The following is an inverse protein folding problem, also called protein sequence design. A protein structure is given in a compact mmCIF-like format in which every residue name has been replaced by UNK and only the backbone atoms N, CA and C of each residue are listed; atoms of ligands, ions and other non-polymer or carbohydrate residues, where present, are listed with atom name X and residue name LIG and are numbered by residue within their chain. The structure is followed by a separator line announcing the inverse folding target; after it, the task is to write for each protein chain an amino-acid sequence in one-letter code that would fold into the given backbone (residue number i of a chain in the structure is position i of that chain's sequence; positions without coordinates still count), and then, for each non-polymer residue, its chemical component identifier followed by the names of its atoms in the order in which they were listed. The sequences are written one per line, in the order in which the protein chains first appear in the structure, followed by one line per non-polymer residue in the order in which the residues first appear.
data_IF_624687569273
#
_entry.id   IF_624687569273
#
_cell.length_a   1.000
_cell.length_b   1.000
_cell.length_c   1.000
_cell.angle_alpha   90.00
_cell.angle_beta   90.00
_cell.angle_gamma   90.00
#
_symmetry.space_group_name_H-M   'P 1'
#
loop_
_entity.id
_entity.type
_entity.pdbx_description
1 polymer ?
#
# COMPACT_ATOMS: atom_id res chain seq x y z
N UNK A 1 5.59 -15.18 -10.62
CA UNK A 1 4.87 -14.38 -10.26
C UNK A 1 5.08 -12.78 -11.17
N UNK A 2 4.47 -12.08 -12.02
CA UNK A 2 5.08 -10.76 -12.71
C UNK A 2 4.71 -9.94 -11.85
N UNK A 3 5.06 -8.76 -12.26
CA UNK A 3 4.79 -7.07 -11.19
C UNK A 3 4.82 -6.27 -12.92
N UNK A 4 3.31 -5.35 -12.82
CA UNK A 4 3.29 -4.46 -13.67
C UNK A 4 2.76 -3.47 -12.74
N UNK A 5 3.66 -2.54 -13.46
CA UNK A 5 3.29 -1.18 -12.51
C UNK A 5 2.97 0.11 -13.24
N UNK A 6 1.83 0.88 -12.80
CA UNK A 6 1.25 1.90 -13.51
C UNK A 6 1.93 2.88 -13.05
N UNK A 7 2.48 3.90 -14.16
CA UNK A 7 3.69 5.01 -13.68
C UNK A 7 2.75 6.27 -14.37
N UNK A 8 1.60 5.99 -14.74
CA UNK A 8 0.91 7.20 -15.24
C UNK A 8 -0.29 7.83 -13.72
N UNK A 9 -0.56 7.00 -13.13
CA UNK A 9 -1.90 6.76 -12.15
C UNK A 9 -1.11 7.48 -10.80
N UNK A 10 -2.06 8.82 -10.23
CA UNK A 10 -1.65 9.36 -9.30
C UNK A 10 -2.95 8.81 -8.09
N UNK A 11 -2.50 8.25 -7.59
CA UNK A 11 -1.29 7.07 -6.57
C UNK A 11 -0.69 6.00 -7.58
N UNK A 12 0.40 6.07 -7.25
CA UNK A 12 1.31 4.95 -8.14
C UNK A 12 0.36 3.23 -7.79
N UNK A 13 0.88 2.77 -8.67
CA UNK A 13 -0.17 1.27 -8.82
C UNK A 13 0.46 0.53 -8.89
N UNK A 14 0.57 -0.83 -8.18
CA UNK A 14 1.41 -1.63 -8.53
C UNK A 14 0.74 -3.49 -8.43
N UNK A 15 0.21 -3.98 -9.73
CA UNK A 15 -0.85 -5.12 -9.93
C UNK A 15 0.16 -6.29 -10.38
N UNK A 16 0.11 -7.29 -9.43
CA UNK A 16 0.66 -8.77 -9.12
C UNK A 16 -0.38 -9.71 -9.56
N UNK A 17 0.45 -10.46 -10.73
CA UNK A 17 -0.21 -11.49 -11.21
C UNK A 17 0.48 -12.75 -10.92
N UNK A 18 -0.07 -13.63 -10.62
CA UNK A 18 0.89 -15.39 -10.84
C UNK A 18 -0.45 -16.47 -10.27
N UNK A 19 0.06 -17.70 -10.98
CA UNK A 19 -0.73 -19.01 -10.81
C UNK A 19 -0.63 -18.87 -9.64
N UNK A 20 0.04 -19.07 -8.27
CA UNK A 20 -0.18 -19.55 -6.83
C UNK A 20 -0.67 -18.49 -6.36
N UNK A 21 -1.72 -18.29 -5.47
CA UNK A 21 -1.94 -17.50 -4.38
C UNK A 21 -1.41 -17.09 -3.21
N UNK A 22 -0.54 -17.97 -2.81
CA UNK A 22 0.11 -18.16 -1.33
C UNK A 22 1.18 -17.15 -1.82
N UNK A 23 1.97 -17.37 -2.88
CA UNK A 23 3.22 -17.02 -3.38
C UNK A 23 2.79 -15.68 -3.72
N UNK A 24 1.42 -15.47 -4.35
CA UNK A 24 1.23 -13.45 -4.59
C UNK A 24 0.87 -13.16 -3.56
N UNK A 25 0.23 -13.42 -2.40
CA UNK A 25 -0.55 -12.88 -1.20
C UNK A 25 1.33 -12.67 -0.07
N UNK A 26 2.41 -13.51 -0.32
CA UNK A 26 3.65 -13.44 0.38
C UNK A 26 4.15 -12.34 -0.11
N UNK A 27 4.76 -12.57 -1.76
CA UNK A 27 5.57 -10.95 -2.01
C UNK A 27 4.33 -9.76 -2.32
N UNK A 28 3.07 -9.65 -2.12
CA UNK A 28 2.21 -8.44 -1.78
C UNK A 28 2.68 -8.17 -0.29
N UNK A 29 2.39 -8.98 0.64
CA UNK A 29 2.81 -8.82 1.82
C UNK A 29 4.62 -7.92 2.06
N UNK A 30 5.33 -8.65 1.90
CA UNK A 30 7.12 -8.28 1.62
C UNK A 30 6.53 -7.05 1.00
N UNK A 31 6.18 -6.34 -0.59
CA UNK A 31 5.91 -5.63 -0.68
C UNK A 31 5.53 -4.45 0.20
N UNK A 32 4.28 -4.49 0.88
CA UNK A 32 3.88 -4.12 1.66
C UNK A 32 4.61 -3.49 3.50
N UNK A 33 5.85 -4.30 3.46
CA UNK A 33 6.47 -4.02 4.95
C UNK A 33 7.61 -3.34 4.68
N UNK A 34 7.92 -3.20 3.15
CA UNK A 34 9.11 -2.06 2.48
C UNK A 34 8.35 -0.88 3.58
N UNK A 35 7.70 -0.45 2.83
CA UNK A 35 7.07 0.91 3.57
C UNK A 35 5.40 0.58 3.94
N UNK A 36 5.20 0.22 5.17
CA UNK A 36 4.11 0.69 5.65
C UNK A 36 3.13 2.00 5.85
N UNK A 37 1.67 1.72 5.50
CA UNK A 37 1.32 3.33 5.55
C UNK A 37 1.77 3.84 6.87
N UNK A 38 1.82 4.89 7.30
CA UNK A 38 2.08 5.83 8.20
C UNK A 38 0.84 6.12 9.08
N UNK A 39 0.82 5.97 10.12
CA UNK A 39 -0.75 5.92 11.48
C UNK A 39 -1.26 7.55 11.62
N UNK A 40 -0.74 8.69 10.80
CA UNK A 40 -0.86 9.67 10.47
C UNK A 40 -1.43 10.44 9.42
N UNK A 41 -0.46 10.03 8.01
CA UNK A 41 -0.45 10.52 6.94
C UNK A 41 -1.19 9.34 6.22
N UNK A 42 -1.03 8.40 6.07
CA UNK A 42 -1.20 7.36 5.98
C UNK A 42 -0.74 6.84 4.53
N UNK A 43 0.38 7.63 4.23
CA UNK A 43 1.63 7.25 3.82
C UNK A 43 2.30 6.10 3.16
N UNK A 44 2.60 5.79 2.43
CA UNK A 44 3.15 4.20 1.75
C UNK A 44 2.31 3.13 1.48
N UNK A 45 2.63 1.53 1.53
CA UNK A 45 2.10 0.93 0.47
C UNK A 45 0.92 0.56 1.17
N UNK A 46 0.00 0.53 0.58
CA UNK A 46 -1.56 -0.37 1.02
C UNK A 46 -1.97 -1.05 0.16
N UNK A 47 -2.75 -1.99 0.41
CA UNK A 47 -3.93 -2.81 -0.81
C UNK A 47 -4.67 -1.34 -1.00
N UNK A 48 -5.52 -2.31 -2.43
CA UNK A 48 -6.36 -1.54 -2.98
C UNK A 48 -7.58 -1.78 -2.12
N UNK A 49 -8.34 -0.36 -1.73
CA UNK A 49 -9.46 -0.27 -0.91
C UNK A 49 -9.59 -0.67 0.38
N UNK A 50 -8.31 -1.09 1.32
CA UNK A 50 -7.82 -0.68 2.87
C UNK A 50 -8.65 0.90 3.45
N UNK A 51 -8.85 0.75 4.42
CA UNK A 51 -9.66 1.75 4.82
C UNK A 51 -8.42 1.40 6.18
N UNK A 52 -7.60 2.78 6.40
CA UNK A 52 -6.88 3.43 7.01
C UNK A 52 -7.25 4.04 8.61
N UNK A 53 -6.95 3.57 9.47
CA UNK A 53 -7.19 3.94 11.09
C UNK A 53 -6.02 5.09 10.93
N UNK A 54 -6.43 6.36 10.94
CA UNK A 54 -5.59 7.34 10.86
C UNK A 54 -5.96 8.05 12.20
N UNK A 55 -4.57 8.13 13.05
CA UNK A 55 -4.90 9.23 13.83
C UNK A 55 -4.74 10.89 14.02
N UNK A 56 -5.61 11.10 14.83
CA UNK A 56 -5.65 12.80 14.12
C UNK A 56 -4.23 13.00 14.81
N UNK A 57 -4.00 14.57 13.87
CA UNK A 57 -2.37 15.09 13.88
C UNK A 57 -2.75 15.85 15.27
N UNK A 58 -1.48 17.20 15.07
CA UNK A 58 -1.42 17.84 16.22
C UNK A 58 -2.88 18.91 15.96
N UNK A 59 -3.48 18.79 17.24
CA UNK A 59 -4.86 19.64 17.32
C UNK A 59 -4.75 21.02 17.82
N UNK A 60 -3.25 21.83 17.00
CA UNK A 60 -2.51 22.87 17.44
C UNK A 60 -2.82 23.73 16.33
N UNK A 61 -3.99 23.89 15.57
CA UNK A 61 -4.03 24.85 14.65
C UNK A 61 -5.14 25.77 14.80
N UNK A 62 -5.52 26.50 15.45
CA UNK A 62 -6.07 28.08 15.91
C UNK A 62 -5.78 28.59 14.32
#
# INVERSE_FOLDING_TARGET
VSAEVDHKARPLKVTLTGYDKQLVGQVAANIRALRPPDAYKGKGIRYAGARLKLKPGKAGKK
#
